data_IF_540012879936
#
_entry.id   IF_540012879936
#
_cell.length_a   1.000
_cell.length_b   1.000
_cell.length_c   1.000
_cell.angle_alpha   90.00
_cell.angle_beta   90.00
_cell.angle_gamma   90.00
#
_symmetry.space_group_name_H-M   'P 1'
#
loop_
_entity.id
_entity.type
_entity.pdbx_description
1 polymer ?
#
# COMPACT_ATOMS: atom_id res chain seq x y z
N UNK A 1 -10.52 14.53 13.57
CA UNK A 1 -9.14 15.10 12.50
C UNK A 1 -9.38 13.83 11.49
N UNK A 2 -9.12 14.74 10.13
CA UNK A 2 -8.97 13.84 9.14
C UNK A 2 -7.78 13.23 9.20
N UNK A 3 -8.15 12.02 8.88
CA UNK A 3 -6.26 11.24 8.23
C UNK A 3 -6.21 11.27 6.54
N UNK A 4 -5.08 10.54 6.75
CA UNK A 4 -5.00 10.19 5.48
C UNK A 4 -5.23 8.61 4.53
N UNK A 5 -4.80 8.64 3.55
CA UNK A 5 -5.29 7.06 2.59
C UNK A 5 -4.15 7.01 1.99
N UNK A 6 -3.52 5.69 2.38
CA UNK A 6 -2.23 5.11 1.32
C UNK A 6 -3.17 4.31 0.51
N UNK A 7 -3.08 4.67 -0.56
CA UNK A 7 -3.38 4.25 -1.61
C UNK A 7 -2.09 3.56 -2.94
N UNK A 8 -2.16 1.91 -2.87
CA UNK A 8 -1.22 1.00 -3.54
C UNK A 8 -1.41 0.58 -4.86
N UNK A 9 -0.92 0.93 -5.85
CA UNK A 9 -1.52 -0.11 -7.19
C UNK A 9 -0.40 -1.16 -7.23
N UNK A 10 -0.64 -2.59 -7.59
CA UNK A 10 0.05 -3.11 -7.20
C UNK A 10 0.38 -3.75 -9.01
N UNK A 11 1.77 -3.89 -9.58
CA UNK A 11 1.35 -4.51 -11.01
C UNK A 11 2.11 -5.80 -10.59
N UNK A 12 2.53 -6.32 -9.81
CA UNK A 12 3.53 -7.45 -9.14
C UNK A 12 3.80 -8.10 -7.80
N UNK A 13 3.26 -9.12 -7.97
CA UNK A 13 3.38 -9.77 -6.07
C UNK A 13 3.48 -11.12 -6.28
N UNK A 14 4.58 -11.55 -5.39
CA UNK A 14 4.61 -12.81 -4.97
C UNK A 14 4.02 -13.55 -4.03
N UNK A 15 3.28 -15.16 -4.21
CA UNK A 15 2.57 -15.67 -3.23
C UNK A 15 3.24 -15.38 -1.60
N UNK A 16 2.78 -15.37 -0.94
CA UNK A 16 3.35 -15.67 0.90
C UNK A 16 4.37 -14.26 1.20
N UNK A 17 4.01 -13.27 0.22
CA UNK A 17 4.76 -11.92 0.88
C UNK A 17 3.66 -10.97 1.45
N UNK A 18 4.22 -10.32 2.09
CA UNK A 18 3.39 -9.68 3.02
C UNK A 18 4.57 -8.04 3.19
N UNK A 19 3.50 -6.61 3.14
CA UNK A 19 3.88 -5.75 3.79
C UNK A 19 3.64 -4.76 4.36
N UNK A 20 4.35 -4.73 6.01
CA UNK A 20 4.09 -3.74 6.74
C UNK A 20 4.30 -2.74 6.53
N UNK A 21 3.39 -1.28 6.86
CA UNK A 21 3.07 0.00 6.80
C UNK A 21 3.52 0.76 7.99
N UNK A 22 4.29 1.46 8.13
CA UNK A 22 4.94 2.10 9.74
C UNK A 22 4.68 3.56 8.96
N UNK A 23 4.84 4.55 9.95
CA UNK A 23 4.50 6.03 10.25
C UNK A 23 5.26 6.62 11.16
N UNK A 24 6.24 7.06 11.03
CA UNK A 24 7.22 8.27 12.19
C UNK A 24 7.43 6.82 13.16
N UNK A 25 7.65 5.71 12.87
CA UNK A 25 8.04 4.63 13.71
C UNK A 25 6.92 3.62 14.23
N UNK A 26 6.10 4.14 13.95
CA UNK A 26 4.86 3.30 14.58
C UNK A 26 4.26 2.30 13.25
N UNK A 27 3.65 1.54 13.56
CA UNK A 27 3.15 0.16 12.41
C UNK A 27 1.70 0.76 12.51
N UNK A 28 0.30 1.03 11.41
CA UNK A 28 -0.27 1.48 11.29
C UNK A 28 -1.48 0.30 10.60
N UNK A 29 -0.73 -0.36 9.78
CA UNK A 29 -1.23 -1.19 8.79
C UNK A 29 -0.02 -2.28 8.08
N UNK A 30 -0.75 -3.54 7.55
CA UNK A 30 -0.35 -4.43 6.59
C UNK A 30 -1.44 -4.78 5.76
N UNK A 31 -0.76 -5.41 4.61
CA UNK A 31 -1.46 -6.37 3.37
C UNK A 31 -1.82 -7.34 3.37
N UNK A 32 -1.07 -8.18 4.98
CA UNK A 32 -1.56 -9.59 4.82
C UNK A 32 -0.90 -10.16 3.85
N UNK A 33 -0.87 -11.27 3.88
CA UNK A 33 -0.54 -12.22 2.60
C UNK A 33 -1.28 -11.70 1.14
N UNK A 34 0.11 -11.48 0.05
CA UNK A 34 -0.46 -11.07 -1.27
C UNK A 34 -0.64 -11.68 -2.34
N UNK A 35 -1.37 -12.00 -3.53
CA UNK A 35 -1.86 -13.06 -3.77
C UNK A 35 -0.55 -13.55 -4.82
N UNK A 36 -0.22 -14.09 -5.82
CA UNK A 36 0.55 -14.05 -6.57
C UNK A 36 0.24 -13.35 -8.12
N UNK A 37 0.94 -12.94 -8.87
CA UNK A 37 0.50 -11.71 -9.81
C UNK A 37 1.09 -12.50 -11.16
N UNK A 38 2.79 -13.63 -10.57
CA UNK A 38 3.03 -14.37 -12.13
C UNK A 38 4.61 -13.45 -13.05
N UNK A 39 4.82 -12.32 -12.08
CA UNK A 39 5.88 -11.37 -12.58
C UNK A 39 7.10 -11.96 -12.44
N UNK A 40 7.43 -11.81 -11.11
CA UNK A 40 8.78 -11.78 -10.50
C UNK A 40 9.98 -12.94 -10.88
N UNK A 41 9.07 -14.05 -10.85
CA UNK A 41 9.79 -14.95 -11.36
C UNK A 41 10.29 -15.63 -13.07
N UNK A 42 9.94 -14.26 -13.32
CA UNK A 42 9.88 -14.90 -14.85
C UNK A 42 10.61 -13.60 -15.70
N UNK A 43 11.03 -12.92 -14.54
CA UNK A 43 11.97 -10.99 -15.37
C UNK A 43 10.67 -10.42 -15.66
N UNK A 44 9.41 -10.73 -15.83
CA UNK A 44 8.55 -9.66 -16.13
C UNK A 44 8.09 -8.42 -15.40
N UNK A 45 7.32 -7.21 -15.94
CA UNK A 45 6.88 -6.16 -15.26
C UNK A 45 5.65 -5.73 -15.27
N UNK A 46 4.72 -7.03 -16.35
CA UNK A 46 3.28 -6.61 -16.60
C UNK A 46 2.58 -8.14 -16.13
N UNK A 47 1.92 -8.17 -14.98
CA UNK A 47 1.21 -9.17 -14.14
C UNK A 47 -0.26 -8.37 -13.79
N UNK A 48 -1.56 -9.29 -12.94
CA UNK A 48 -2.30 -9.00 -12.60
C UNK A 48 -2.45 -7.67 -11.94
N UNK A 49 -2.93 -6.95 -12.04
CA UNK A 49 -3.27 -5.29 -11.78
C UNK A 49 -4.04 -5.68 -10.66
N UNK A 50 -4.36 -4.76 -9.26
CA UNK A 50 -5.07 -4.31 -8.30
C UNK A 50 -4.53 -3.11 -7.14
N UNK A 51 -5.14 -3.17 -6.60
CA UNK A 51 -5.22 -2.06 -5.76
C UNK A 51 -5.78 -2.36 -4.57
N UNK A 52 -4.96 -1.89 -3.14
CA UNK A 52 -5.42 -1.04 -2.06
C UNK A 52 -5.40 -0.33 -1.32
N UNK A 53 -6.64 -0.20 -0.54
CA UNK A 53 -6.09 1.19 0.11
C UNK A 53 -6.11 0.94 2.34
N UNK A 54 -5.29 1.94 2.31
CA UNK A 54 -5.07 1.42 3.87
C UNK A 54 -5.34 3.38 4.68
N UNK A 55 -6.08 3.17 5.49
CA UNK A 55 -5.96 4.35 6.43
C UNK A 55 -5.04 4.89 7.24
N UNK A 56 -4.63 6.20 7.42
CA UNK A 56 -3.85 6.55 7.85
C UNK A 56 -4.08 7.28 9.14
N UNK A 57 -3.81 6.60 10.18
CA UNK A 57 -4.54 7.52 11.69
C UNK A 57 -3.76 9.17 11.55
N UNK A 58 -4.91 9.77 11.58
CA UNK A 58 -4.82 11.65 11.85
C UNK A 58 -3.49 11.64 12.76
N UNK A 59 -3.26 11.36 14.21
CA UNK A 59 -2.41 11.07 15.15
C UNK A 59 -1.17 10.94 15.14
N UNK A 60 -0.92 10.14 13.82
CA UNK A 60 0.70 9.62 13.59
C UNK A 60 0.87 10.43 12.54
N UNK A 61 0.35 11.58 11.90
CA UNK A 61 0.62 12.75 11.25
C UNK A 61 1.42 13.75 12.14
N UNK A 62 2.39 14.35 11.33
CA UNK A 62 2.96 15.52 11.69
C UNK A 62 3.29 16.81 10.98
N UNK A 63 3.00 17.67 11.13
CA UNK A 63 2.91 19.21 10.35
C UNK A 63 4.12 19.37 9.33
N UNK A 64 5.71 19.21 10.38
CA UNK A 64 6.88 19.16 9.80
C UNK A 64 7.63 18.27 9.04
N UNK A 65 7.03 17.13 8.75
CA UNK A 65 7.66 16.15 8.03
C UNK A 65 7.36 14.79 8.81
N UNK A 66 6.78 13.46 7.98
CA UNK A 66 6.65 12.24 8.11
C UNK A 66 7.76 11.14 7.36
N UNK A 67 7.83 10.23 8.30
CA UNK A 67 8.70 9.09 7.20
C UNK A 67 7.70 8.05 6.98
N UNK A 68 7.50 7.66 5.76
CA UNK A 68 6.49 5.97 5.50
C UNK A 68 7.49 4.93 5.41
N UNK A 69 7.23 4.05 5.96
CA UNK A 69 8.63 2.76 6.07
C UNK A 69 7.53 1.77 5.42
N UNK A 70 8.11 1.21 4.43
CA UNK A 70 7.19 -0.35 3.78
C UNK A 70 8.06 -1.35 4.27
N UNK A 71 7.67 -2.27 4.95
CA UNK A 71 8.40 -3.13 5.04
C UNK A 71 7.88 -4.87 4.49
N UNK A 72 9.02 -5.30 3.74
CA UNK A 72 8.85 -6.25 2.81
C UNK A 72 8.96 -7.43 3.88
N UNK A 73 8.02 -8.33 4.07
CA UNK A 73 8.08 -9.89 4.89
C UNK A 73 8.52 -11.17 3.76
N UNK A 74 9.88 -11.59 3.08
CA UNK A 74 9.44 -12.69 2.67
C UNK A 74 10.47 -13.74 3.02
N UNK A 75 10.37 -15.01 2.82
CA UNK A 75 11.41 -15.77 3.22
C UNK A 75 12.19 -16.15 2.25
N UNK A 76 11.91 -16.22 1.00
CA UNK A 76 12.14 -16.76 -0.96
C UNK A 76 13.07 -15.48 -1.43
N UNK A 77 14.05 -15.73 -2.06
CA UNK A 77 15.01 -14.60 -2.34
C UNK A 77 14.48 -13.87 -3.39
N UNK A 78 13.25 -14.62 -4.48
CA UNK A 78 11.90 -13.94 -5.57
C UNK A 78 10.95 -13.11 -5.09
N UNK A 79 10.52 -13.10 -3.50
CA UNK A 79 9.33 -12.08 -3.20
C UNK A 79 9.98 -10.99 -3.13
N UNK A 80 8.45 -10.45 -3.17
CA UNK A 80 8.43 -9.12 -3.54
C UNK A 80 7.37 -8.50 -4.42
N UNK A 81 6.97 -7.53 -4.27
CA UNK A 81 6.33 -5.85 -5.34
C UNK A 81 6.81 -5.85 -6.08
N UNK A 82 6.14 -5.20 -7.06
CA UNK A 82 6.12 -4.32 -8.29
C UNK A 82 4.94 -3.49 -7.60
N UNK A 83 5.49 -2.13 -7.74
CA UNK A 83 4.05 -0.99 -7.77
C UNK A 83 3.81 -0.55 -8.82
N UNK A 84 2.74 0.26 -9.24
CA UNK A 84 2.27 0.77 -9.99
C UNK A 84 2.44 2.38 -9.66
N UNK A 85 2.18 2.25 -8.74
CA UNK A 85 1.72 3.85 -8.16
C UNK A 85 1.97 3.41 -5.99
N UNK A 86 2.48 4.60 -5.60
CA UNK A 86 2.08 4.72 -4.39
C UNK A 86 1.73 5.95 -4.53
N UNK A 87 0.32 6.30 -3.48
CA UNK A 87 0.08 7.60 -2.96
C UNK A 87 -0.45 7.72 -1.71
N UNK A 88 -0.16 9.21 -1.19
CA UNK A 88 -0.43 9.47 0.21
C UNK A 88 -1.75 10.33 -0.37
N UNK A 89 -3.05 9.94 0.23
CA UNK A 89 -3.93 11.04 -0.39
C UNK A 89 -4.54 11.75 1.15
N UNK A 90 -5.07 12.81 1.08
CA UNK A 90 -5.74 12.92 2.09
C UNK A 90 -7.23 12.77 2.12
N UNK A 91 -7.48 12.03 3.44
CA UNK A 91 -8.98 11.54 3.33
C UNK A 91 -10.02 12.30 3.13
N UNK A 92 -9.90 13.88 2.85
CA UNK A 92 -10.96 14.65 3.00
C UNK A 92 -12.00 14.77 4.06
N UNK A 93 -13.27 15.68 3.85
CA UNK A 93 -14.52 14.98 3.97
C UNK A 93 -14.96 14.32 3.22
N UNK A 94 -15.79 13.54 3.53
CA UNK A 94 -17.11 12.99 2.86
C UNK A 94 -17.64 12.95 1.56
N UNK A 95 -16.71 12.63 0.38
CA UNK A 95 -17.70 13.40 -0.42
C UNK A 95 -19.08 12.31 -0.37
N UNK A 96 -20.03 13.40 -0.12
CA UNK A 96 -21.54 12.35 -0.61
C UNK A 96 -21.41 11.83 -1.92
N UNK A 97 -21.50 10.83 -2.20
CA UNK A 97 -21.56 9.62 -3.20
C UNK A 97 -22.28 10.75 -4.26
N UNK A 98 -21.68 11.33 -5.68
CA UNK A 98 -22.18 11.54 -6.87
C UNK A 98 -23.56 10.77 -7.11
N UNK A 99 -24.32 11.07 -6.91
CA UNK A 99 -25.73 10.31 -6.97
C UNK A 99 -25.81 10.20 -8.96
N UNK A 100 -25.62 8.85 -9.33
CA UNK A 100 -25.84 8.91 -10.12
C UNK A 100 -27.04 8.90 -11.35
N UNK A 101 -26.93 10.23 -12.45
CA UNK A 101 -27.85 10.54 -13.33
C UNK A 101 -28.36 9.02 -13.84
#
# INVERSE_FOLDING_TARGET
EHGAVLRIGFCGTRARSSLDFGLNGKQFASTGPLPEAGVMHRDSHRGRWFERRFDVPADLLRASGNVLTLTLHGREWHQGVLYDFLRLEDAGKPTEAAADP
#
